data_IF_209100679974
#
_entry.id   IF_209100679974
#
_cell.length_a   1.000
_cell.length_b   1.000
_cell.length_c   1.000
_cell.angle_alpha   90.00
_cell.angle_beta   90.00
_cell.angle_gamma   90.00
#
_symmetry.space_group_name_H-M   'P 1'
#
loop_
_entity.id
_entity.type
_entity.pdbx_description
1 polymer ?
#
# COMPACT_ATOMS: atom_id res chain seq x y z
N UNK A 1 8.41 36.31 -22.23
CA UNK A 1 10.01 35.21 -22.53
C UNK A 1 9.30 33.78 -22.78
N UNK A 2 9.10 33.55 -24.48
CA UNK A 2 8.62 32.15 -24.79
C UNK A 2 9.63 31.26 -24.74
N UNK A 3 9.35 30.45 -24.43
CA UNK A 3 9.99 29.32 -24.11
C UNK A 3 10.80 28.45 -25.80
N UNK A 4 11.28 27.77 -26.27
CA UNK A 4 11.86 27.19 -27.40
C UNK A 4 11.34 26.39 -27.49
N UNK A 5 10.91 26.16 -29.05
CA UNK A 5 10.28 24.42 -29.25
C UNK A 5 11.28 23.48 -28.55
N UNK A 6 12.53 23.15 -28.48
CA UNK A 6 13.53 22.45 -27.62
C UNK A 6 13.39 22.36 -26.37
N UNK A 7 12.75 23.08 -25.58
CA UNK A 7 12.74 23.09 -24.52
C UNK A 7 11.34 22.33 -23.90
N UNK A 8 10.55 22.30 -25.11
CA UNK A 8 9.56 21.39 -25.15
C UNK A 8 9.42 19.80 -25.25
N UNK A 9 10.45 19.80 -26.07
CA UNK A 9 10.87 18.11 -26.03
C UNK A 9 11.45 17.39 -25.15
N UNK A 10 10.91 16.61 -24.56
CA UNK A 10 10.72 15.54 -24.29
C UNK A 10 12.31 14.97 -23.42
N UNK A 11 13.30 15.93 -22.97
CA UNK A 11 13.95 14.65 -22.23
C UNK A 11 13.77 15.07 -20.30
N UNK A 12 13.33 16.40 -20.34
CA UNK A 12 13.30 16.59 -18.65
C UNK A 12 11.80 16.31 -17.89
N UNK A 13 10.92 16.24 -18.52
CA UNK A 13 10.17 15.90 -17.74
C UNK A 13 9.64 14.20 -17.44
N UNK A 14 9.92 13.93 -18.58
CA UNK A 14 9.75 11.75 -18.67
C UNK A 14 10.91 11.49 -17.38
N UNK A 15 12.48 12.52 -17.36
CA UNK A 15 12.94 12.03 -16.02
C UNK A 15 12.51 12.05 -14.93
N UNK A 16 11.49 13.89 -14.75
CA UNK A 16 11.00 14.30 -13.28
C UNK A 16 9.95 13.24 -12.89
N UNK A 17 9.20 12.75 -13.74
CA UNK A 17 8.24 11.82 -13.70
C UNK A 17 8.71 10.37 -13.06
N UNK A 18 9.47 9.78 -13.67
CA UNK A 18 10.48 8.70 -13.56
C UNK A 18 10.80 8.77 -11.76
N UNK A 19 11.57 10.03 -11.54
CA UNK A 19 11.80 10.34 -10.59
C UNK A 19 10.86 10.60 -9.24
N UNK A 20 9.82 10.82 -9.96
CA UNK A 20 8.51 10.91 -8.51
C UNK A 20 7.87 9.81 -8.57
N UNK A 21 8.03 8.77 -9.54
CA UNK A 21 7.37 7.41 -9.55
C UNK A 21 7.92 6.42 -8.51
N UNK A 22 9.32 6.95 -8.82
CA UNK A 22 10.33 5.98 -7.69
C UNK A 22 10.06 6.48 -6.18
N UNK A 23 10.32 7.68 -6.34
CA UNK A 23 10.15 8.18 -4.70
C UNK A 23 9.14 7.75 -4.27
N UNK A 24 7.74 7.66 -4.88
CA UNK A 24 6.43 7.30 -4.34
C UNK A 24 6.68 5.94 -4.12
N UNK A 25 7.20 4.95 -4.92
CA UNK A 25 7.43 3.31 -4.71
C UNK A 25 8.11 3.36 -3.45
N UNK A 26 9.05 3.94 -3.52
CA UNK A 26 9.96 3.86 -2.05
C UNK A 26 9.29 4.55 -0.75
N UNK A 27 8.39 5.19 -1.55
CA UNK A 27 7.41 5.87 0.35
C UNK A 27 6.23 4.79 0.69
N UNK A 28 5.80 3.84 -0.30
CA UNK A 28 5.09 3.09 -0.01
C UNK A 28 5.61 1.75 0.76
N UNK A 29 6.85 1.18 -0.23
CA UNK A 29 7.46 0.45 0.76
C UNK A 29 7.84 0.75 1.74
N UNK A 30 7.71 1.82 2.53
CA UNK A 30 8.35 2.20 3.94
C UNK A 30 7.29 2.19 4.84
N UNK A 31 5.96 2.49 4.16
CA UNK A 31 4.63 2.97 4.66
C UNK A 31 4.19 0.93 4.93
N UNK A 32 4.33 0.42 3.97
CA UNK A 32 4.20 -1.14 4.54
C UNK A 32 5.14 -2.04 5.06
N UNK A 33 6.17 -1.71 4.88
CA UNK A 33 7.28 -2.24 6.04
C UNK A 33 6.24 -1.63 7.34
N UNK A 34 6.67 -0.94 7.76
CA UNK A 34 6.11 -0.49 8.78
C UNK A 34 4.52 -0.94 9.51
N UNK A 35 3.69 -1.19 8.38
CA UNK A 35 2.05 -1.94 8.74
C UNK A 35 2.52 -3.08 8.79
N UNK A 36 3.52 -4.20 8.32
CA UNK A 36 3.64 -5.77 8.62
C UNK A 36 4.68 -5.74 9.21
N UNK A 37 5.32 -4.94 10.36
CA UNK A 37 6.40 -4.95 11.14
C UNK A 37 7.71 -5.90 10.69
N UNK A 38 7.85 -5.54 9.39
CA UNK A 38 8.95 -5.56 8.09
C UNK A 38 10.10 -4.39 8.18
N UNK A 39 10.98 -5.05 7.14
CA UNK A 39 12.16 -4.06 7.03
C UNK A 39 12.00 -4.04 5.09
N UNK A 40 12.81 -3.11 4.27
CA UNK A 40 12.68 -2.60 2.92
C UNK A 40 13.51 -3.48 2.74
N UNK A 41 13.71 -4.30 1.44
CA UNK A 41 14.93 -4.90 1.17
C UNK A 41 15.43 -4.07 0.31
N UNK A 42 16.55 -3.60 0.75
CA UNK A 42 17.66 -2.58 -0.35
C UNK A 42 18.66 -3.59 -1.63
N UNK A 43 18.54 -4.38 -1.02
CA UNK A 43 20.04 -5.32 -1.62
C UNK A 43 18.68 -6.50 -3.35
N UNK A 44 19.31 -5.39 -4.09
CA UNK A 44 18.69 -5.87 -5.71
C UNK A 44 19.28 -7.60 -6.09
N UNK A 45 20.44 -7.94 -5.02
CA UNK A 45 21.43 -9.09 -5.39
C UNK A 45 20.69 -10.15 -5.22
N UNK A 46 19.46 -10.68 -4.11
CA UNK A 46 18.94 -11.37 -3.98
C UNK A 46 17.53 -11.45 -3.94
N UNK A 47 16.59 -12.25 -3.77
CA UNK A 47 15.38 -12.43 -4.11
C UNK A 47 14.59 -11.39 -4.37
N UNK A 48 13.88 -11.25 -5.20
CA UNK A 48 13.43 -10.06 -5.48
C UNK A 48 12.00 -9.50 -4.77
N UNK A 49 12.12 -9.83 -3.65
CA UNK A 49 11.14 -8.41 -2.35
C UNK A 49 11.55 -7.41 -2.09
N UNK A 50 10.25 -6.47 -2.27
CA UNK A 50 10.43 -5.49 -1.87
C UNK A 50 10.56 -4.47 -0.29
N UNK A 51 9.28 -5.83 0.69
CA UNK A 51 9.47 -5.54 1.47
C UNK A 51 9.82 -6.99 2.67
N UNK A 52 10.12 -7.57 3.21
CA UNK A 52 10.42 -8.94 4.38
C UNK A 52 10.01 -8.76 5.82
N UNK A 53 9.44 -9.73 6.87
CA UNK A 53 9.60 -10.07 7.89
C UNK A 53 10.82 -11.07 8.35
N UNK A 54 10.14 -11.41 9.71
CA UNK A 54 11.67 -13.06 9.84
C UNK A 54 10.49 -14.14 9.14
N UNK A 55 9.52 -13.91 8.82
CA UNK A 55 9.04 -15.13 8.33
C UNK A 55 7.73 -15.30 7.06
N UNK A 56 7.84 -13.62 6.38
CA UNK A 56 6.95 -13.59 5.08
C UNK A 56 8.19 -12.28 4.29
N UNK A 57 7.68 -12.77 3.11
CA UNK A 57 8.05 -11.56 2.58
C UNK A 57 7.09 -11.09 1.01
N UNK A 58 7.05 -9.44 0.65
CA UNK A 58 6.18 -8.79 0.44
C UNK A 58 6.40 -8.11 -1.28
N UNK A 59 5.70 -8.26 -2.04
CA UNK A 59 5.78 -7.64 -3.29
C UNK A 59 4.26 -6.54 -2.88
N UNK A 60 5.36 -5.16 -3.51
CA UNK A 60 4.65 -3.60 -3.52
C UNK A 60 4.53 -3.29 -5.00
N UNK A 61 3.01 -2.91 -5.00
CA UNK A 61 2.76 -2.23 -6.24
C UNK A 61 1.95 -1.25 -6.21
N UNK A 62 2.46 0.14 -6.22
CA UNK A 62 2.09 0.95 -6.43
C UNK A 62 1.11 1.70 -8.08
N UNK A 63 0.40 1.79 -8.05
CA UNK A 63 -0.74 1.96 -9.77
C UNK A 63 -1.79 3.25 -9.30
N UNK A 64 -1.65 4.10 -10.18
CA UNK A 64 -2.56 5.42 -10.82
C UNK A 64 -3.62 4.71 -11.12
N UNK A 65 -4.11 3.19 -11.39
CA UNK A 65 -5.39 3.14 -11.93
C UNK A 65 -6.42 2.70 -10.77
N UNK A 66 -7.83 3.33 -11.13
CA UNK A 66 -8.65 3.47 -10.20
C UNK A 66 -8.82 2.05 -10.11
N UNK A 67 -9.64 1.54 -8.50
CA UNK A 67 -9.59 0.72 -7.63
C UNK A 67 -10.90 0.24 -8.54
N UNK A 68 -11.04 -1.35 -8.64
CA UNK A 68 -12.11 -1.44 -8.99
C UNK A 68 -13.82 -1.21 -8.02
N UNK A 69 -14.73 -1.10 -9.23
CA UNK A 69 -15.70 -0.20 -8.43
C UNK A 69 -16.89 -1.14 -7.53
N UNK A 70 -16.31 -2.70 -7.55
CA UNK A 70 -16.73 -3.72 -6.38
C UNK A 70 -16.18 -3.52 -5.26
N UNK A 71 -15.03 -2.57 -5.11
CA UNK A 71 -13.84 -2.67 -3.41
C UNK A 71 -14.33 -1.27 -3.23
N UNK A 72 -14.68 -0.41 -4.25
CA UNK A 72 -15.37 1.03 -3.78
C UNK A 72 -16.34 0.80 -2.84
N UNK A 73 -17.10 0.37 -3.44
CA UNK A 73 -18.85 0.06 -2.38
C UNK A 73 -18.84 -1.05 -1.47
N UNK A 74 -17.61 -2.10 -1.22
CA UNK A 74 -17.03 -2.58 -0.33
C UNK A 74 -16.73 -1.56 0.94
N UNK A 75 -16.01 -0.71 0.08
CA UNK A 75 -15.66 0.47 1.56
C UNK A 75 -16.91 1.02 2.24
N UNK A 76 -17.49 1.93 0.91
CA UNK A 76 -18.34 2.55 1.63
C UNK A 76 -19.68 1.59 2.97
N UNK A 77 -19.44 0.60 2.44
CA UNK A 77 -20.31 -0.05 3.35
C UNK A 77 -19.74 -0.43 4.73
N UNK A 78 -18.29 -0.88 4.47
CA UNK A 78 -17.21 -0.86 5.86
C UNK A 78 -17.33 0.45 6.64
N UNK A 79 -17.32 1.92 5.78
CA UNK A 79 -17.29 2.39 6.57
C UNK A 79 -18.65 3.08 7.44
N UNK A 80 -19.69 2.79 6.61
CA UNK A 80 -21.02 2.47 7.12
C UNK A 80 -21.04 1.75 8.56
N UNK A 81 -20.93 0.61 8.57
CA UNK A 81 -20.56 -0.66 9.26
C UNK A 81 -19.69 0.03 10.69
N UNK A 82 -18.72 0.58 10.19
CA UNK A 82 -17.99 1.28 10.88
C UNK A 82 -18.27 2.37 12.16
N UNK A 83 -19.00 3.10 11.44
CA UNK A 83 -19.79 4.07 12.17
C UNK A 83 -20.90 4.11 13.26
N UNK A 84 -21.95 2.57 12.68
CA UNK A 84 -22.80 2.31 13.04
C UNK A 84 -22.84 1.72 14.49
N UNK A 85 -21.50 0.89 14.23
CA UNK A 85 -20.64 -0.09 15.56
C UNK A 85 -19.55 0.72 16.52
N UNK A 86 -19.34 2.28 16.16
CA UNK A 86 -18.44 2.81 16.75
C UNK A 86 -16.96 2.02 16.80
N UNK A 87 -16.87 1.35 15.79
CA UNK A 87 -15.17 0.75 15.38
C UNK A 87 -14.95 1.68 14.21
N UNK A 88 -13.19 0.78 14.48
CA UNK A 88 -12.75 1.41 13.13
C UNK A 88 -12.94 0.72 12.00
N UNK A 89 -12.93 0.84 10.66
CA UNK A 89 -12.66 0.42 9.44
C UNK A 89 -11.25 -0.45 9.31
N UNK A 90 -11.66 -1.90 9.67
CA UNK A 90 -10.45 -2.59 9.81
C UNK A 90 -9.88 -3.21 8.44
N UNK A 91 -10.67 -2.58 7.60
CA UNK A 91 -10.36 -3.17 5.82
C UNK A 91 -11.18 -4.57 5.11
N UNK A 92 -11.23 -4.54 3.84
CA UNK A 92 -11.85 -5.19 3.32
C UNK A 92 -11.38 -6.34 2.96
N UNK A 93 -12.17 -7.59 3.32
CA UNK A 93 -11.48 -9.06 2.90
C UNK A 93 -12.26 -9.37 0.91
N UNK A 94 -11.23 -9.67 0.55
CA UNK A 94 -11.77 -10.01 -0.57
C UNK A 94 -11.11 -12.24 -0.67
N UNK A 95 -12.22 -12.90 -1.08
CA UNK A 95 -11.83 -14.36 -0.88
C UNK A 95 -12.42 -14.79 -2.42
N UNK A 96 -11.21 -15.23 -3.40
CA UNK A 96 -11.32 -16.12 -4.52
C UNK A 96 -10.83 -17.58 -3.89
N UNK A 97 -11.98 -18.22 -4.85
CA UNK A 97 -12.56 -19.56 -4.48
C UNK A 97 -12.34 -20.50 -5.56
N UNK A 98 -11.44 -20.23 -6.67
CA UNK A 98 -11.07 -20.82 -8.16
C UNK A 98 -9.95 -22.17 -7.65
N UNK A 99 -10.26 -22.87 -7.77
CA UNK A 99 -9.69 -23.96 -7.77
C UNK A 99 -9.50 -25.66 -6.55
N UNK A 100 -8.40 -26.13 -6.13
CA UNK A 100 -8.77 -26.48 -4.84
C UNK A 100 -8.13 -25.91 -3.33
N UNK A 101 -7.97 -24.33 -3.30
CA UNK A 101 -7.74 -23.67 -2.42
C UNK A 101 -8.06 -22.41 -2.98
N UNK A 102 -8.94 -21.52 -1.40
CA UNK A 102 -9.69 -20.49 -1.26
C UNK A 102 -7.70 -19.53 -1.12
N UNK A 103 -7.81 -18.39 -1.51
CA UNK A 103 -6.97 -17.06 -1.35
C UNK A 103 -7.79 -16.16 -0.69
N UNK A 104 -7.06 -15.26 0.41
CA UNK A 104 -7.88 -14.02 0.93
C UNK A 104 -7.23 -12.64 0.86
N UNK A 105 -7.61 -12.10 0.41
CA UNK A 105 -6.41 -10.70 -0.01
C UNK A 105 -7.35 -10.08 0.98
N UNK A 106 -6.44 -9.14 2.24
CA UNK A 106 -6.84 -8.14 3.24
C UNK A 106 -6.53 -6.84 2.39
N UNK A 107 -7.42 -6.00 2.16
CA UNK A 107 -7.06 -4.80 1.41
C UNK A 107 -7.59 -3.60 2.79
N UNK A 108 -6.40 -2.95 2.97
CA UNK A 108 -6.56 -2.13 4.12
C UNK A 108 -6.25 -0.64 3.23
N UNK A 109 -6.94 0.35 3.72
CA UNK A 109 -6.15 1.98 3.39
C UNK A 109 -4.90 2.35 4.22
N UNK A 110 -4.11 2.57 3.41
CA UNK A 110 -2.84 3.39 4.22
C UNK A 110 -2.92 4.86 4.67
N UNK A 111 -3.75 4.89 5.63
CA UNK A 111 -4.08 6.28 6.59
C UNK A 111 -2.16 6.55 7.26
N UNK A 112 -2.61 8.51 7.35
CA UNK A 112 -0.96 8.81 7.99
C UNK A 112 -1.16 8.16 9.73
N UNK A 113 -2.56 8.11 9.96
CA UNK A 113 -2.80 7.27 11.62
C UNK A 113 -2.26 5.75 12.01
N UNK A 114 -2.17 5.43 10.43
CA UNK A 114 -2.04 3.56 11.03
C UNK A 114 -0.57 3.03 11.90
N UNK A 115 0.26 4.07 12.17
CA UNK A 115 1.43 4.43 13.23
C UNK A 115 1.71 4.08 14.21
N UNK A 116 -0.30 4.29 14.83
CA UNK A 116 0.30 3.73 16.45
C UNK A 116 -0.43 1.94 15.86
N UNK A 117 0.94 1.54 16.22
CA UNK A 117 0.63 -0.05 16.94
C UNK A 117 0.11 0.40 18.37
N UNK A 118 -0.95 0.13 19.06
CA UNK A 118 -1.27 0.30 20.20
C UNK A 118 -0.62 -1.00 20.92
N UNK A 119 0.72 -0.66 21.91
CA UNK A 119 1.13 -1.24 22.62
C UNK A 119 0.40 -2.23 23.36
N UNK A 120 0.68 -3.51 23.39
CA UNK A 120 -0.39 -4.17 24.87
C UNK A 120 -0.19 -3.46 26.06
N UNK A 121 -1.75 -3.23 26.32
CA UNK A 121 -1.10 -2.60 27.91
C UNK A 121 -1.17 -3.68 28.47
N UNK A 122 0.14 -3.54 29.43
CA UNK A 122 0.57 -5.06 30.20
C UNK A 122 -0.30 -3.64 31.67
N UNK A 123 -1.59 -4.66 31.54
CA UNK A 123 -2.64 -4.25 32.97
C UNK A 123 -1.54 -5.18 34.11
N UNK A 124 -0.49 -4.87 34.78
CA UNK A 124 -0.14 -5.44 36.14
C UNK A 124 -1.09 -5.54 37.17
N UNK A 125 -1.67 -6.86 37.14
CA UNK A 125 -1.92 -7.30 38.37
C UNK A 125 -1.75 -7.22 39.99
#
# INVERSE_FOLDING_TARGET
MSKTLLEVFNGDSTKKRNNNNRRRGKEYERRAAAIVGGRRNLDKARPHTDVETEDAVYEIKSTQQSVPNWLAGAYDQLELAAEESGKIAGGVIKVWTSGARARFFLIKEITDEGNQQTEPTTTDS
#
